data_IF_227024746869
#
_entry.id   IF_227024746869
#
_cell.length_a   1.000
_cell.length_b   1.000
_cell.length_c   1.000
_cell.angle_alpha   90.00
_cell.angle_beta   90.00
_cell.angle_gamma   90.00
#
_symmetry.space_group_name_H-M   'P 1'
#
loop_
_entity.id
_entity.type
_entity.pdbx_description
1 polymer ?
#
# COMPACT_ATOMS: atom_id res chain seq x y z
N UNK A 1 -9.68 12.12 30.59
CA UNK A 1 -8.59 11.95 29.22
C UNK A 1 -9.63 11.10 28.25
N UNK A 2 -9.83 12.18 27.25
CA UNK A 2 -10.81 11.87 26.49
C UNK A 2 -9.40 10.24 25.46
N UNK A 3 -10.26 9.16 25.11
CA UNK A 3 -9.14 8.52 24.20
C UNK A 3 -9.60 8.97 22.85
N UNK A 4 -8.33 9.74 22.32
CA UNK A 4 -8.76 10.15 21.55
C UNK A 4 -8.19 9.24 19.76
N UNK A 5 -8.26 8.32 20.49
CA UNK A 5 -7.80 6.68 19.40
C UNK A 5 -9.20 6.53 18.65
N UNK A 6 -8.49 6.18 16.98
CA UNK A 6 -9.83 6.39 15.79
C UNK A 6 -9.30 5.01 15.35
N UNK A 7 -10.94 4.16 14.29
CA UNK A 7 -10.44 2.73 14.20
C UNK A 7 -9.01 3.49 13.30
N UNK A 8 -8.51 2.17 12.71
CA UNK A 8 -7.28 2.32 11.96
C UNK A 8 -8.22 0.91 10.94
N UNK A 9 -7.78 1.70 9.83
CA UNK A 9 -8.19 1.37 8.53
C UNK A 9 -7.44 0.65 7.68
N UNK A 10 -7.77 0.00 6.91
CA UNK A 10 -7.46 -0.51 5.94
C UNK A 10 -7.82 0.09 3.90
N UNK A 11 -6.95 1.05 3.17
CA UNK A 11 -7.72 1.26 2.06
C UNK A 11 -7.06 0.82 1.16
N UNK A 12 -8.03 0.12 0.08
CA UNK A 12 -7.47 -0.87 -0.81
C UNK A 12 -8.23 0.39 -2.61
N UNK A 13 -7.13 0.15 -3.45
CA UNK A 13 -7.03 0.86 -4.90
C UNK A 13 -7.62 0.38 -5.84
N UNK A 14 -7.60 -1.25 -6.29
CA UNK A 14 -7.15 -1.72 -7.27
C UNK A 14 -8.20 -3.31 -6.32
N UNK A 15 -9.38 -2.84 -5.76
CA UNK A 15 -9.77 -4.74 -5.63
C UNK A 15 -8.91 -5.09 -4.63
N UNK A 16 -9.86 -6.18 -3.54
CA UNK A 16 -9.11 -6.93 -2.48
C UNK A 16 -7.80 -7.47 -2.71
N UNK A 17 -7.93 -7.67 -4.13
CA UNK A 17 -6.54 -9.01 -4.33
C UNK A 17 -5.37 -8.08 -5.30
N UNK A 18 -5.84 -7.20 -5.78
CA UNK A 18 -5.07 -6.21 -6.52
C UNK A 18 -4.22 -5.14 -6.05
N UNK A 19 -4.54 -4.39 -5.42
CA UNK A 19 -4.47 -3.04 -4.77
C UNK A 19 -3.47 -2.87 -4.24
N UNK A 20 -2.81 -1.48 -4.85
CA UNK A 20 -1.81 -0.83 -3.68
C UNK A 20 -2.78 -0.84 -1.86
N UNK A 21 -2.44 -0.89 -1.20
CA UNK A 21 -3.00 -0.88 0.04
C UNK A 21 -2.37 0.12 0.90
N UNK A 22 -3.29 1.07 1.87
CA UNK A 22 -2.66 1.91 2.38
C UNK A 22 -3.52 1.91 4.00
N UNK A 23 -2.97 2.34 5.03
CA UNK A 23 -3.42 2.32 5.95
C UNK A 23 -4.03 4.24 6.18
N UNK A 24 -5.32 3.55 6.92
CA UNK A 24 -6.20 5.16 6.83
C UNK A 24 -6.73 5.30 8.58
N UNK A 25 -6.57 6.53 8.85
CA UNK A 25 -7.01 7.40 10.21
C UNK A 25 -8.37 8.18 9.85
N UNK A 26 -9.38 8.12 10.12
CA UNK A 26 -10.46 8.97 9.53
C UNK A 26 -9.79 10.23 10.76
N UNK A 27 -10.66 11.51 10.53
CA UNK A 27 -10.84 12.73 11.35
C UNK A 27 -11.47 12.30 12.74
N UNK A 28 -12.69 11.52 12.20
CA UNK A 28 -13.74 10.96 13.26
C UNK A 28 -14.71 9.82 13.02
N UNK A 29 -15.27 9.25 13.53
CA UNK A 29 -15.34 8.05 13.51
C UNK A 29 -16.80 8.02 12.56
N UNK A 30 -16.72 6.94 11.46
CA UNK A 30 -16.90 7.41 10.67
C UNK A 30 -16.77 8.31 9.34
N UNK A 31 -16.35 9.34 9.39
CA UNK A 31 -15.30 10.33 8.10
C UNK A 31 -15.19 9.28 7.06
N UNK A 32 -15.42 10.16 6.03
CA UNK A 32 -14.56 10.10 4.98
C UNK A 32 -13.81 10.71 4.66
N UNK A 33 -13.00 11.78 5.05
CA UNK A 33 -11.91 12.73 5.88
C UNK A 33 -10.83 12.07 6.63
N UNK A 34 -9.26 12.37 6.74
CA UNK A 34 -8.39 11.46 7.37
C UNK A 34 -7.01 11.42 7.23
N UNK A 35 -6.45 10.83 7.49
CA UNK A 35 -4.67 10.88 7.11
C UNK A 35 -4.52 9.33 6.42
N UNK A 36 -3.94 9.40 4.96
CA UNK A 36 -3.75 8.35 4.83
C UNK A 36 -2.02 8.21 5.01
N UNK A 37 -1.93 7.05 4.81
CA UNK A 37 -0.26 6.59 5.08
C UNK A 37 -0.19 5.50 4.07
N UNK A 38 1.02 5.42 3.61
CA UNK A 38 1.31 4.89 2.36
C UNK A 38 2.70 4.97 1.62
N UNK A 39 3.43 3.90 0.77
CA UNK A 39 4.52 4.09 0.03
C UNK A 39 4.12 4.65 -1.16
N UNK A 40 5.09 5.87 -1.58
CA UNK A 40 4.50 6.23 -3.42
C UNK A 40 5.70 6.01 -3.67
N UNK A 41 5.45 6.38 -4.94
CA UNK A 41 6.97 6.48 -6.06
C UNK A 41 7.12 8.09 -6.68
N UNK A 42 8.28 8.61 -6.21
CA UNK A 42 8.79 9.69 -6.87
C UNK A 42 9.22 9.29 -8.00
N UNK A 43 8.94 10.16 -9.64
CA UNK A 43 9.58 9.80 -10.76
C UNK A 43 10.03 10.89 -11.14
N UNK A 44 11.63 11.09 -11.18
CA UNK A 44 12.05 12.48 -11.86
C UNK A 44 11.49 12.83 -12.68
N UNK A 45 11.52 14.58 -12.30
CA UNK A 45 10.95 15.14 -13.77
C UNK A 45 11.61 14.99 -14.62
N UNK A 46 11.78 14.91 -15.90
CA UNK A 46 12.07 14.62 -17.20
C UNK A 46 12.23 16.15 -17.17
N UNK A 47 13.86 16.48 -17.18
CA UNK A 47 14.16 17.99 -17.80
C UNK A 47 13.80 18.24 -19.16
N UNK A 48 13.07 19.28 -19.76
CA UNK A 48 12.96 19.45 -21.19
C UNK A 48 13.29 18.20 -21.84
N UNK A 49 12.14 17.97 -22.66
CA UNK A 49 12.73 18.03 -24.66
C UNK A 49 11.03 17.47 -24.62
N UNK A 50 10.50 18.08 -25.54
CA UNK A 50 9.20 18.23 -26.25
C UNK A 50 9.31 16.91 -27.43
N UNK A 51 9.08 15.59 -27.21
CA UNK A 51 8.93 14.48 -27.92
C UNK A 51 8.23 13.59 -27.46
N UNK A 52 6.91 13.01 -28.08
CA UNK A 52 6.61 11.56 -28.22
C UNK A 52 7.38 10.60 -28.16
N UNK A 53 7.79 9.86 -27.03
CA UNK A 53 8.20 8.79 -26.29
C UNK A 53 7.91 7.79 -25.32
N UNK A 54 7.23 6.61 -25.46
CA UNK A 54 7.58 5.86 -24.09
C UNK A 54 8.31 5.99 -23.20
N UNK A 55 8.44 7.06 -22.59
CA UNK A 55 9.59 6.41 -21.86
C UNK A 55 9.06 5.67 -20.39
N UNK A 56 9.36 4.92 -20.51
CA UNK A 56 9.39 4.01 -18.73
C UNK A 56 10.35 4.51 -17.98
N UNK A 57 9.67 5.74 -17.57
CA UNK A 57 10.52 6.34 -16.30
C UNK A 57 10.71 5.49 -15.36
N UNK A 58 12.56 5.88 -15.18
CA UNK A 58 13.11 5.08 -14.39
C UNK A 58 12.56 5.52 -12.73
N UNK A 59 12.13 4.85 -11.90
CA UNK A 59 11.42 5.17 -10.72
C UNK A 59 12.81 4.86 -10.06
N UNK A 60 12.87 6.49 -9.69
CA UNK A 60 14.36 6.38 -8.79
C UNK A 60 14.10 6.14 -7.35
N UNK A 61 12.85 7.08 -6.28
CA UNK A 61 12.76 6.36 -5.33
C UNK A 61 11.57 6.24 -4.30
N UNK A 62 11.69 5.32 -3.55
CA UNK A 62 10.26 4.91 -2.73
C UNK A 62 10.50 6.39 -1.79
N UNK A 63 9.06 6.75 -1.76
CA UNK A 63 8.89 7.94 -0.60
C UNK A 63 7.78 7.13 0.30
N UNK A 64 7.96 7.44 1.65
CA UNK A 64 7.08 7.20 2.25
C UNK A 64 6.02 8.87 2.39
N UNK A 65 4.55 8.09 2.14
CA UNK A 65 3.86 9.46 2.53
C UNK A 65 2.83 9.40 2.92
N UNK A 66 2.41 10.74 3.72
CA UNK A 66 1.24 10.24 4.92
C UNK A 66 0.53 11.74 4.90
N UNK A 67 -0.13 12.02 4.58
CA UNK A 67 -1.22 13.56 4.04
C UNK A 67 -3.15 13.19 4.48
N UNK A 68 -3.04 14.25 4.35
CA UNK A 68 -4.56 14.36 4.16
C UNK A 68 -5.30 13.65 3.17
N UNK A 69 -6.46 13.05 3.00
CA UNK A 69 -6.96 12.07 2.54
C UNK A 69 -8.54 11.94 2.37
N UNK A 70 -9.08 12.45 1.28
CA UNK A 70 -10.25 12.00 1.17
C UNK A 70 -10.96 11.01 0.57
N UNK A 71 -11.83 10.27 1.00
CA UNK A 71 -12.41 8.68 0.62
C UNK A 71 -13.07 8.87 -0.64
N UNK A 72 -13.44 10.04 -0.55
CA UNK A 72 -14.87 10.29 -1.80
C UNK A 72 -13.86 11.27 -2.88
N UNK A 73 -13.93 10.40 -4.32
CA UNK A 73 -13.25 10.89 -5.25
C UNK A 73 -11.98 10.43 -5.73
N UNK A 74 -11.54 9.51 -4.48
CA UNK A 74 -9.89 9.22 -4.74
C UNK A 74 -9.55 8.31 -5.21
N UNK A 75 -10.52 7.50 -6.15
CA UNK A 75 -9.87 6.25 -6.70
C UNK A 75 -9.84 5.24 -5.63
N UNK A 76 -10.28 5.20 -4.19
CA UNK A 76 -10.56 4.07 -3.62
C UNK A 76 -11.62 3.28 -3.75
N UNK A 77 -11.30 2.05 -3.55
CA UNK A 77 -12.36 0.80 -4.43
C UNK A 77 -12.95 0.82 -3.04
N UNK A 78 -12.49 1.02 -1.76
CA UNK A 78 -12.82 0.15 -0.22
C UNK A 78 -11.97 0.62 0.71
N UNK A 79 -12.41 0.88 1.66
CA UNK A 79 -12.00 0.86 2.91
C UNK A 79 -12.56 0.01 4.50
N UNK A 80 -11.98 -0.69 4.80
CA UNK A 80 -12.37 -1.79 6.03
C UNK A 80 -11.43 -1.54 7.49
N UNK A 81 -12.52 -1.40 8.11
CA UNK A 81 -11.30 -1.14 9.35
C UNK A 81 -10.64 -2.56 9.97
N UNK A 82 -9.55 -2.45 10.58
CA UNK A 82 -9.00 -3.28 11.00
C UNK A 82 -9.33 -3.89 12.34
N UNK A 83 -9.43 -5.14 12.74
CA UNK A 83 -10.18 -5.86 13.58
C UNK A 83 -9.53 -5.71 15.10
N UNK A 84 -10.31 -4.73 16.13
CA UNK A 84 -9.84 -4.00 17.00
C UNK A 84 -8.64 -3.05 17.05
N UNK A 85 -8.06 -2.83 16.43
CA UNK A 85 -7.17 -1.75 15.90
C UNK A 85 -7.65 -0.35 16.12
N UNK A 86 -6.82 0.27 17.25
CA UNK A 86 -7.63 1.67 17.30
C UNK A 86 -6.21 2.37 17.48
N UNK A 87 -6.21 3.96 16.66
CA UNK A 87 -4.81 4.89 16.66
C UNK A 87 -5.16 6.29 16.96
N UNK A 88 -4.03 7.12 17.35
CA UNK A 88 -4.29 8.73 16.64
C UNK A 88 -3.18 8.22 15.39
N UNK A 89 -3.31 9.28 14.64
CA UNK A 89 -2.41 10.18 13.49
C UNK A 89 -1.03 9.82 13.56
N UNK A 90 -0.77 10.33 15.02
CA UNK A 90 0.80 10.07 15.27
C UNK A 90 1.59 9.34 15.27
N UNK A 91 0.51 8.12 15.97
CA UNK A 91 1.67 6.87 16.63
C UNK A 91 1.32 6.13 15.26
N UNK A 92 0.27 6.23 13.96
CA UNK A 92 0.75 5.44 12.79
C UNK A 92 1.79 6.13 12.21
N UNK A 93 1.99 7.48 11.97
CA UNK A 93 3.40 7.99 11.25
C UNK A 93 4.27 7.65 12.02
N UNK A 94 4.81 7.75 13.57
CA UNK A 94 5.95 6.76 13.66
C UNK A 94 6.29 5.44 13.70
N UNK A 95 5.00 4.45 14.17
CA UNK A 95 5.18 2.97 12.95
C UNK A 95 5.51 3.04 11.81
N UNK A 96 4.46 3.76 10.47
CA UNK A 96 5.35 3.95 9.60
C UNK A 96 6.94 4.18 9.52
N UNK A 97 6.96 5.13 10.04
CA UNK A 97 8.66 6.01 9.10
C UNK A 97 9.72 5.08 10.31
N UNK A 98 9.41 4.03 11.29
CA UNK A 98 9.58 3.17 11.46
C UNK A 98 10.45 1.72 10.89
N UNK A 99 8.77 1.78 10.14
CA UNK A 99 8.94 0.39 8.73
C UNK A 99 9.78 0.86 8.02
N UNK A 100 9.59 2.16 7.65
CA UNK A 100 10.01 2.87 6.57
C UNK A 100 11.85 2.54 6.62
N UNK A 101 12.34 3.41 7.54
CA UNK A 101 13.80 3.36 7.68
C UNK A 101 14.56 2.09 7.85
N UNK A 102 13.72 0.67 8.16
CA UNK A 102 14.67 -0.23 8.58
C UNK A 102 14.06 -1.11 7.31
N UNK A 103 13.27 -1.00 6.25
CA UNK A 103 13.27 -2.20 5.19
C UNK A 103 13.45 -0.67 3.85
N UNK A 104 14.87 -1.15 3.13
CA UNK A 104 14.97 -0.54 1.78
C UNK A 104 13.90 -1.12 0.73
N UNK A 105 12.47 -0.61 0.56
CA UNK A 105 11.82 -1.31 -0.51
C UNK A 105 12.03 -0.88 -1.60
N UNK A 106 11.93 -2.28 -2.58
CA UNK A 106 13.01 -1.98 -3.85
C UNK A 106 11.72 -2.50 -4.77
N UNK A 107 11.68 -2.33 -6.21
CA UNK A 107 11.10 -2.43 -7.61
C UNK A 107 9.69 -3.80 -7.45
N UNK A 108 10.21 -4.76 -6.96
CA UNK A 108 9.68 -5.93 -7.53
C UNK A 108 8.46 -6.45 -7.10
N UNK A 109 7.85 -6.12 -5.61
CA UNK A 109 6.99 -7.15 -5.38
C UNK A 109 5.95 -5.83 -4.47
N UNK A 110 4.92 -5.83 -4.56
CA UNK A 110 3.58 -5.47 -3.23
C UNK A 110 4.16 -4.82 -2.44
N UNK A 111 4.52 -3.63 -2.24
CA UNK A 111 5.49 -2.87 -1.68
C UNK A 111 4.54 -1.91 -0.50
N UNK A 112 3.65 -1.93 -1.22
CA UNK A 112 2.35 -1.02 0.04
C UNK A 112 1.36 -2.25 0.60
N UNK A 113 1.24 -3.14 0.11
CA UNK A 113 0.69 -4.29 0.86
C UNK A 113 1.75 -4.56 1.98
N UNK A 114 2.56 -4.98 1.67
CA UNK A 114 3.66 -5.81 2.37
C UNK A 114 3.91 -4.40 3.53
N UNK A 115 3.87 -3.66 2.82
CA UNK A 115 3.99 -2.29 3.97
C UNK A 115 3.05 -2.03 4.80
N UNK A 116 1.73 -2.22 4.68
CA UNK A 116 0.25 -2.10 5.33
C UNK A 116 1.02 -2.94 6.46
N UNK A 117 1.27 -4.60 6.20
CA UNK A 117 1.39 -5.45 6.82
C UNK A 117 2.51 -5.68 7.79
N UNK A 118 3.82 -4.95 7.83
CA UNK A 118 4.94 -4.74 8.31
C UNK A 118 4.53 -3.76 9.38
N UNK A 119 3.98 -2.68 9.18
CA UNK A 119 3.31 -1.48 9.87
C UNK A 119 3.06 -1.98 11.11
N UNK A 120 1.44 -2.55 10.97
CA UNK A 120 0.32 -3.47 11.91
C UNK A 120 1.59 -4.19 12.74
N UNK A 121 2.32 -5.42 11.90
CA UNK A 121 3.18 -6.43 12.86
C UNK A 121 4.11 -5.83 13.77
N UNK A 122 4.74 -4.67 13.15
CA UNK A 122 5.64 -4.17 14.11
C UNK A 122 4.83 -3.42 15.19
N UNK A 123 3.82 -2.18 14.80
CA UNK A 123 3.28 -1.55 15.70
C UNK A 123 2.74 -2.51 16.80
N UNK A 124 2.00 -3.59 16.52
CA UNK A 124 1.72 -4.91 17.44
C UNK A 124 3.05 -5.22 18.49
N UNK A 125 4.18 -5.48 18.10
CA UNK A 125 5.06 -5.58 19.03
C UNK A 125 5.42 -4.49 19.74
N UNK A 126 5.60 -3.29 19.40
CA UNK A 126 5.85 -2.19 20.48
C UNK A 126 4.52 -1.82 21.00
N UNK A 127 3.45 -1.51 21.07
CA UNK A 127 2.03 -1.42 21.41
C UNK A 127 0.72 -2.13 21.16
N UNK A 128 0.88 -3.71 21.94
CA UNK A 128 -0.40 -4.93 21.64
C UNK A 128 -1.67 -4.28 22.28
N UNK A 129 -1.59 -2.96 22.59
CA UNK A 129 -3.06 -2.68 23.34
C UNK A 129 -3.62 -2.08 22.20
N UNK A 130 -2.76 -1.32 21.23
CA UNK A 130 -3.73 -0.45 20.36
C UNK A 130 -3.59 -1.43 19.20
N UNK A 131 -2.92 -2.30 19.00
CA UNK A 131 -2.85 -2.81 18.04
C UNK A 131 -2.60 -4.67 18.46
N UNK A 132 -4.01 -5.15 18.74
CA UNK A 132 -3.73 -6.46 19.08
C UNK A 132 -3.27 -7.56 18.50
N UNK A 133 -3.13 -8.84 18.70
CA UNK A 133 -3.26 -10.22 17.54
C UNK A 133 -3.88 -10.26 16.29
N UNK A 134 -4.95 -9.77 17.16
CA UNK A 134 -5.98 -10.03 16.05
C UNK A 134 -6.19 -9.09 15.30
N UNK A 135 -5.68 -7.90 15.18
CA UNK A 135 -5.36 -6.98 13.71
C UNK A 135 -4.50 -6.88 12.77
N UNK A 136 -3.22 -8.01 13.81
CA UNK A 136 -2.66 -8.68 12.36
C UNK A 136 -2.76 -9.91 11.73
N UNK A 137 -3.86 -10.71 12.55
CA UNK A 137 -4.24 -11.87 11.70
C UNK A 137 -5.38 -11.38 10.66
N UNK A 138 -6.08 -10.36 10.85
CA UNK A 138 -7.32 -10.04 9.75
C UNK A 138 -6.38 -9.31 8.67
N UNK A 139 -5.37 -8.29 8.83
CA UNK A 139 -4.69 -8.09 7.56
C UNK A 139 -3.81 -8.91 7.15
N UNK A 140 -3.18 -10.29 7.99
CA UNK A 140 -2.41 -11.54 7.11
C UNK A 140 -3.82 -12.09 6.38
N UNK A 141 -4.77 -12.53 6.95
CA UNK A 141 -5.60 -13.40 6.36
C UNK A 141 -6.13 -12.79 5.11
N UNK A 142 -6.10 -11.09 5.07
CA UNK A 142 -6.88 -10.52 3.84
C UNK A 142 -5.60 -10.42 2.21
N UNK A 143 -4.12 -10.46 2.95
CA UNK A 143 -3.43 -10.72 2.09
C UNK A 143 -2.77 -12.17 1.51
N UNK A 144 -3.58 -13.05 2.59
CA UNK A 144 -3.75 -14.73 1.64
C UNK A 144 -4.25 -15.38 0.10
N UNK A 145 -5.46 -13.65 -0.43
CA UNK A 145 -5.77 -14.13 -1.68
C UNK A 145 -4.84 -14.20 -2.52
N UNK A 146 -3.80 -13.36 -2.37
CA UNK A 146 -2.44 -12.47 -3.40
C UNK A 146 -1.80 -13.17 -3.37
N UNK A 147 -0.82 -13.78 -2.19
CA UNK A 147 -0.07 -14.99 -2.38
C UNK A 147 -0.29 -16.04 -3.01
N UNK A 148 -0.90 -16.59 -3.46
CA UNK A 148 -1.66 -18.04 -4.35
C UNK A 148 -1.35 -17.38 -6.05
N UNK A 149 -2.04 -16.19 -6.13
CA UNK A 149 -2.36 -15.74 -7.48
C UNK A 149 -0.55 -14.82 -7.89
N UNK A 150 0.19 -14.27 -7.07
CA UNK A 150 1.69 -13.93 -7.21
C UNK A 150 2.34 -14.62 -7.43
N UNK A 151 2.25 -15.85 -6.62
CA UNK A 151 3.14 -17.28 -6.70
C UNK A 151 3.15 -18.16 -7.82
N UNK A 152 2.05 -18.14 -8.54
CA UNK A 152 1.20 -18.54 -9.83
C UNK A 152 1.65 -17.62 -10.62
N UNK A 153 1.29 -16.53 -10.57
CA UNK A 153 1.71 -15.79 -12.08
C UNK A 153 3.72 -15.70 -12.24
N UNK A 154 3.93 -15.56 -10.72
CA UNK A 154 5.82 -15.46 -10.89
C UNK A 154 5.87 -16.99 -11.52
N UNK A 155 5.57 -18.50 -11.35
CA UNK A 155 5.29 -19.56 -11.83
C UNK A 155 5.53 -19.82 -13.61
N UNK A 156 4.37 -18.90 -13.92
CA UNK A 156 3.96 -18.83 -15.05
C UNK A 156 4.95 -18.33 -16.09
N UNK A 157 4.96 -17.07 -15.19
CA UNK A 157 6.57 -16.48 -16.12
C UNK A 157 7.62 -17.21 -15.86
N UNK A 158 8.06 -17.59 -14.85
CA UNK A 158 9.77 -18.59 -15.03
C UNK A 158 9.06 -19.76 -15.61
N UNK A 159 8.25 -20.26 -16.35
CA UNK A 159 7.91 -21.46 -17.44
C UNK A 159 7.75 -20.85 -18.93
N UNK A 160 7.25 -19.62 -18.95
CA UNK A 160 7.66 -19.05 -20.37
C UNK A 160 8.59 -18.27 -20.83
N UNK A 161 9.53 -18.44 -19.54
CA UNK A 161 10.75 -17.54 -20.05
C UNK A 161 11.54 -19.23 -20.73
N UNK A 162 10.91 -20.34 -20.27
CA UNK A 162 11.38 -21.58 -21.16
C UNK A 162 11.06 -21.87 -21.92
N UNK A 163 10.25 -21.39 -23.10
CA UNK A 163 9.14 -21.40 -24.23
C UNK A 163 9.25 -20.49 -24.99
N UNK A 164 9.99 -19.70 -25.70
CA UNK A 164 9.07 -18.55 -26.52
C UNK A 164 8.81 -19.55 -27.61
N UNK A 165 7.52 -18.83 -28.14
CA UNK A 165 7.75 -17.87 -29.19
C UNK A 165 7.16 -16.59 -29.55
N UNK A 166 7.35 -15.43 -30.00
CA UNK A 166 6.73 -14.59 -30.12
C UNK A 166 5.35 -14.54 -30.77
N UNK A 167 4.30 -13.48 -30.09
CA UNK A 167 4.14 -12.73 -30.74
C UNK A 167 2.64 -11.83 -29.35
N UNK A 168 2.72 -10.17 -29.93
CA UNK A 168 1.03 -9.75 -29.68
C UNK A 168 1.25 -9.06 -28.08
N UNK A 169 1.18 -8.06 -27.98
CA UNK A 169 1.05 -7.32 -26.82
C UNK A 169 0.05 -5.81 -26.36
N UNK A 170 -1.45 -6.04 -26.76
CA UNK A 170 -2.08 -4.60 -26.48
C UNK A 170 -1.50 -4.26 -24.83
N UNK A 171 -1.46 -3.14 -25.17
CA UNK A 171 -0.95 -2.07 -24.04
C UNK A 171 -2.56 -1.96 -23.04
N UNK A 172 -1.89 -2.65 -21.89
CA UNK A 172 -2.93 -1.34 -20.63
C UNK A 172 -1.76 -0.83 -19.93
N UNK A 173 -2.52 0.46 -19.56
CA UNK A 173 -1.71 1.43 -18.77
C UNK A 173 -1.67 1.22 -17.84
N UNK A 174 -0.38 1.06 -17.22
CA UNK A 174 -0.47 1.65 -15.23
C UNK A 174 -0.22 3.32 -15.03
N UNK A 175 -1.86 3.59 -14.29
CA UNK A 175 -1.37 4.77 -13.74
C UNK A 175 -0.75 5.09 -12.14
N UNK A 176 0.04 6.07 -12.34
CA UNK A 176 0.51 5.94 -11.17
C UNK A 176 -0.40 7.52 -9.98
N UNK A 177 -0.86 7.15 -9.34
CA UNK A 177 -1.44 8.07 -8.35
C UNK A 177 -0.90 8.86 -7.73
N UNK A 178 -0.36 10.16 -8.65
CA UNK A 178 -0.03 11.32 -7.93
C UNK A 178 -1.03 12.15 -7.37
#
# INVERSE_FOLDING_TARGET
>A
MQDDRLPLCRVAFEGERTAHWALFIPEEIGSHEGTLVHIGVEKAASCGSNRTSKSTGKVEKYVLRCHEFRMMGSGAQSCFPIANAYSTESELRRAAEEVFKRKSYNLLTNNCQHFCIDVVTYWHKICPQSVPRSAVEDVLARAQGVTNISYMLRRTQLNKERTKPENDRGDRPRFSID
#
